data_IF_192465077293
#
_entry.id   IF_192465077293
#
_cell.length_a   1.000
_cell.length_b   1.000
_cell.length_c   1.000
_cell.angle_alpha   90.00
_cell.angle_beta   90.00
_cell.angle_gamma   90.00
#
_symmetry.space_group_name_H-M   'P 1'
#
loop_
_entity.id
_entity.type
_entity.pdbx_description
1 polymer ?
#
# COMPACT_ATOMS: atom_id res chain seq x y z
N UNK A 1 2.90 2.63 9.74
CA UNK A 1 2.04 3.91 10.23
C UNK A 1 0.20 4.05 10.26
N UNK A 2 -0.09 3.96 11.99
CA UNK A 2 -1.17 3.48 12.43
C UNK A 2 -2.17 4.73 12.12
N UNK A 3 -1.70 5.55 10.93
CA UNK A 3 -2.48 6.46 10.26
C UNK A 3 -3.84 6.12 9.46
N UNK A 4 -4.09 5.40 9.01
CA UNK A 4 -5.14 5.01 8.31
C UNK A 4 -5.51 5.48 7.08
N UNK A 5 -4.37 6.45 6.26
CA UNK A 5 -3.88 6.44 5.27
C UNK A 5 -3.67 5.76 4.36
N UNK A 6 -4.24 5.04 3.30
CA UNK A 6 -4.44 4.31 2.01
C UNK A 6 -4.06 5.15 0.83
N UNK A 7 -3.32 4.03 -0.19
CA UNK A 7 -3.14 4.19 -1.70
C UNK A 7 -4.39 3.09 -2.07
N UNK A 8 -4.94 3.72 -3.06
CA UNK A 8 -5.81 2.69 -4.27
C UNK A 8 -5.01 2.27 -5.29
N UNK A 9 -4.69 1.08 -6.05
CA UNK A 9 -3.78 0.80 -7.05
C UNK A 9 -4.54 -0.43 -7.42
N UNK A 10 -4.61 -0.69 -8.77
CA UNK A 10 -5.30 -1.65 -9.40
C UNK A 10 -3.96 -2.61 -9.86
N UNK A 11 -3.91 -3.83 -9.50
CA UNK A 11 -2.87 -4.98 -9.55
C UNK A 11 -3.43 -6.30 -10.56
N UNK A 12 -2.67 -6.52 -11.45
CA UNK A 12 -3.34 -7.64 -12.70
C UNK A 12 -3.02 -9.16 -11.20
N UNK A 13 -4.07 -9.49 -10.95
CA UNK A 13 -4.01 -10.77 -9.70
C UNK A 13 -3.13 -12.28 -10.63
N UNK A 14 -3.56 -11.98 -12.00
CA UNK A 14 -2.87 -13.50 -12.78
C UNK A 14 -1.41 -13.16 -12.99
N UNK A 15 -1.03 -12.41 -12.98
CA UNK A 15 0.69 -12.44 -12.93
C UNK A 15 1.29 -12.12 -11.90
N UNK A 16 0.92 -11.41 -11.32
CA UNK A 16 1.70 -11.23 -9.70
C UNK A 16 0.56 -11.72 -8.71
N UNK A 17 1.02 -12.98 -8.20
CA UNK A 17 -0.06 -13.41 -7.15
C UNK A 17 -0.01 -13.27 -5.53
N UNK A 18 1.57 -13.01 -6.03
CA UNK A 18 2.30 -12.49 -4.34
C UNK A 18 1.98 -10.88 -3.74
N UNK A 19 1.62 -10.55 -2.60
CA UNK A 19 1.59 -9.13 -2.15
C UNK A 19 2.39 -8.33 -2.14
N UNK A 20 1.88 -6.89 -2.95
CA UNK A 20 2.56 -5.62 -3.02
C UNK A 20 3.42 -5.04 -2.00
N UNK A 21 4.61 -5.31 -1.71
CA UNK A 21 5.24 -4.28 -0.68
C UNK A 21 5.83 -3.17 -1.87
N UNK A 22 5.22 -1.64 -1.41
CA UNK A 22 6.10 -0.35 -2.09
C UNK A 22 6.17 0.80 -0.72
N UNK A 23 7.55 0.86 -0.64
CA UNK A 23 7.91 2.66 0.03
C UNK A 23 7.00 3.59 -0.25
N UNK A 24 6.07 3.96 -0.07
CA UNK A 24 5.15 5.43 -0.32
C UNK A 24 5.23 6.54 0.86
N UNK A 25 5.51 7.98 0.53
CA UNK A 25 5.12 9.21 1.22
C UNK A 25 4.25 8.46 2.05
N UNK A 26 4.00 8.66 3.61
CA UNK A 26 2.62 8.81 4.47
C UNK A 26 2.29 10.57 4.59
N UNK A 27 1.66 11.25 4.19
CA UNK A 27 1.33 12.66 4.27
C UNK A 27 0.92 12.79 5.80
N UNK A 28 0.46 12.09 6.80
CA UNK A 28 0.12 12.09 8.10
C UNK A 28 1.35 12.04 8.99
N UNK A 29 2.36 11.09 8.81
CA UNK A 29 3.90 10.96 9.35
C UNK A 29 4.63 11.18 8.98
N UNK A 30 3.86 12.19 7.36
CA UNK A 30 5.77 12.78 6.55
C UNK A 30 6.93 12.43 6.44
N UNK A 31 6.82 11.15 6.25
CA UNK A 31 7.95 10.34 6.09
C UNK A 31 7.32 9.11 5.35
N UNK A 32 8.39 8.90 4.66
CA UNK A 32 8.47 6.84 3.58
C UNK A 32 7.97 5.89 4.82
N UNK A 33 7.17 5.34 4.43
CA UNK A 33 6.45 4.46 5.04
C UNK A 33 6.65 2.55 3.85
N UNK A 34 6.72 1.74 4.86
CA UNK A 34 6.09 0.99 3.90
C UNK A 34 4.67 0.33 3.66
N UNK A 35 4.23 0.18 2.66
CA UNK A 35 2.99 0.28 2.14
C UNK A 35 2.39 -1.09 2.09
N UNK A 36 1.80 -2.04 2.55
CA UNK A 36 1.24 -3.39 2.19
C UNK A 36 -0.34 -3.31 1.88
N UNK A 37 -0.19 -4.39 0.63
CA UNK A 37 -1.55 -4.88 -0.37
C UNK A 37 -2.80 -4.82 0.94
N UNK A 38 -3.53 -4.59 1.31
CA UNK A 38 -4.66 -4.84 1.53
C UNK A 38 -6.11 -5.21 0.75
N UNK A 39 -7.03 -5.93 1.35
CA UNK A 39 -7.91 -6.27 0.43
C UNK A 39 -9.37 -5.36 0.95
N UNK A 40 -9.27 -3.95 -0.35
CA UNK A 40 -10.50 -2.99 0.37
C UNK A 40 -11.80 -3.95 0.25
N UNK A 41 -12.55 -3.68 1.26
CA UNK A 41 -13.75 -4.76 1.32
C UNK A 41 -14.90 -4.38 0.67
#
# INVERSE_FOLDING_TARGET
>A
AGTGHFYTTTKNKKTMPGKMEIKKYDPKARKHVMYKEMKLR
#
